data_IF_815713411666
#
_entry.id   IF_815713411666
#
_cell.length_a   1.000
_cell.length_b   1.000
_cell.length_c   1.000
_cell.angle_alpha   90.00
_cell.angle_beta   90.00
_cell.angle_gamma   90.00
#
_symmetry.space_group_name_H-M   'P 1'
#
loop_
_entity.id
_entity.type
_entity.pdbx_description
1 polymer ?
#
# COMPACT_ATOMS: atom_id res chain seq x y z
N UNK A 1 41.41 -21.01 -6.08
CA UNK A 1 39.75 -21.10 -6.24
C UNK A 1 39.46 -22.60 -6.40
N UNK A 2 38.63 -23.63 -5.64
CA UNK A 2 39.22 -24.48 -6.25
C UNK A 2 37.65 -24.42 -6.98
N UNK A 3 37.59 -25.53 -8.09
CA UNK A 3 36.67 -25.43 -9.23
C UNK A 3 35.58 -26.08 -8.70
N UNK A 4 34.79 -26.52 -8.08
CA UNK A 4 34.02 -27.68 -7.39
C UNK A 4 33.16 -28.01 -8.87
N UNK A 5 33.08 -29.02 -9.99
CA UNK A 5 32.26 -29.10 -10.46
C UNK A 5 31.08 -29.61 -10.25
N UNK A 6 29.79 -29.18 -10.07
CA UNK A 6 28.34 -29.14 -9.82
C UNK A 6 28.01 -29.58 -11.04
N UNK A 7 27.11 -30.77 -10.32
CA UNK A 7 27.28 -31.80 -11.73
C UNK A 7 25.62 -30.92 -12.45
N UNK A 8 25.39 -30.87 -13.86
CA UNK A 8 24.46 -30.08 -14.39
C UNK A 8 23.11 -30.45 -14.00
N UNK A 9 22.78 -31.50 -13.40
CA UNK A 9 21.30 -32.19 -13.07
C UNK A 9 21.43 -31.92 -11.92
N UNK A 10 21.86 -31.49 -11.02
CA UNK A 10 21.74 -30.70 -9.17
C UNK A 10 21.63 -29.27 -9.38
N UNK A 11 22.45 -28.68 -10.23
CA UNK A 11 21.91 -27.22 -10.84
C UNK A 11 20.92 -27.14 -11.63
N UNK A 12 20.03 -28.04 -12.58
CA UNK A 12 18.90 -27.86 -13.12
C UNK A 12 18.00 -28.07 -11.95
N UNK A 13 17.79 -28.58 -11.25
CA UNK A 13 16.45 -28.88 -10.45
C UNK A 13 16.79 -27.92 -8.90
N UNK A 14 18.14 -27.16 -8.70
CA UNK A 14 17.96 -26.07 -8.31
C UNK A 14 17.66 -24.32 -8.98
N UNK A 15 17.87 -24.57 -9.76
CA UNK A 15 17.41 -23.16 -10.95
C UNK A 15 15.83 -23.14 -11.15
N UNK A 16 15.61 -24.31 -11.25
CA UNK A 16 14.28 -24.46 -11.56
C UNK A 16 13.45 -24.23 -10.26
N UNK A 17 13.89 -24.54 -8.86
CA UNK A 17 13.16 -24.39 -7.80
C UNK A 17 13.07 -22.82 -7.08
N UNK A 18 14.40 -22.04 -7.86
CA UNK A 18 14.19 -20.54 -7.49
C UNK A 18 13.23 -20.32 -8.48
N UNK A 19 13.06 -20.57 -9.84
CA UNK A 19 12.37 -19.98 -10.72
C UNK A 19 10.85 -20.36 -10.97
N UNK A 20 10.28 -21.64 -10.13
CA UNK A 20 8.91 -21.64 -9.52
C UNK A 20 8.37 -21.26 -8.28
N UNK A 21 9.77 -20.31 -7.27
CA UNK A 21 9.39 -20.02 -6.11
C UNK A 21 9.29 -18.35 -6.99
N UNK A 22 9.93 -17.64 -7.83
CA UNK A 22 9.87 -16.18 -8.05
C UNK A 22 8.55 -16.43 -9.01
N UNK A 23 7.96 -17.38 -9.58
CA UNK A 23 6.93 -17.55 -10.84
C UNK A 23 5.26 -17.43 -9.72
N UNK A 24 5.41 -18.13 -8.39
CA UNK A 24 4.54 -18.34 -7.18
C UNK A 24 4.91 -17.08 -6.20
N UNK A 25 5.68 -16.19 -6.03
CA UNK A 25 5.58 -14.83 -5.49
C UNK A 25 5.11 -13.79 -6.10
N UNK A 26 5.23 -14.23 -7.34
CA UNK A 26 4.78 -12.85 -8.88
C UNK A 26 3.35 -13.25 -8.45
N UNK A 27 3.20 -14.87 -8.96
CA UNK A 27 1.50 -15.05 -9.17
C UNK A 27 0.91 -14.48 -7.67
N UNK A 28 0.94 -14.96 -6.20
CA UNK A 28 0.63 -14.34 -4.91
C UNK A 28 0.61 -13.03 -5.18
N UNK A 29 1.56 -11.99 -5.62
CA UNK A 29 1.55 -10.64 -5.72
C UNK A 29 0.21 -10.17 -6.81
N UNK A 30 0.29 -11.05 -7.56
CA UNK A 30 -1.04 -10.33 -8.66
C UNK A 30 -2.41 -10.73 -8.18
N UNK A 31 -2.21 -12.03 -7.42
CA UNK A 31 -3.71 -12.23 -6.51
C UNK A 31 -3.98 -11.31 -5.33
N UNK A 32 -3.09 -11.12 -4.93
CA UNK A 32 -2.58 -10.16 -3.53
C UNK A 32 -3.71 -8.60 -4.42
N UNK A 33 -2.96 -8.08 -5.98
CA UNK A 33 -3.37 -6.99 -6.16
C UNK A 33 -4.57 -7.12 -6.95
N UNK A 34 -5.51 -8.19 -7.23
CA UNK A 34 -6.39 -8.34 -7.94
C UNK A 34 -7.73 -8.71 -6.47
N UNK A 35 -7.44 -9.15 -5.38
CA UNK A 35 -8.42 -9.25 -4.60
C UNK A 35 -8.08 -7.95 -3.80
N UNK A 36 -7.52 -7.13 -3.74
CA UNK A 36 -7.54 -5.36 -3.87
C UNK A 36 -8.14 -4.83 -4.61
N UNK A 37 -8.55 -5.39 -5.71
CA UNK A 37 -9.14 -4.40 -7.50
C UNK A 37 -11.12 -5.24 -6.81
N UNK A 38 -11.05 -6.63 -6.24
CA UNK A 38 -12.25 -6.92 -5.77
C UNK A 38 -12.92 -6.37 -4.75
N UNK A 39 -12.10 -5.74 -3.78
CA UNK A 39 -12.48 -5.18 -2.67
C UNK A 39 -12.78 -3.60 -2.74
N UNK A 40 -12.31 -3.15 -3.65
CA UNK A 40 -12.35 -1.66 -4.49
C UNK A 40 -14.02 -1.91 -4.88
N UNK A 41 -14.27 -2.73 -5.65
CA UNK A 41 -15.90 -3.29 -6.06
C UNK A 41 -16.82 -3.30 -5.27
N UNK A 42 -16.35 -4.05 -4.29
CA UNK A 42 -17.55 -4.35 -3.13
C UNK A 42 -17.36 -3.53 -1.92
N UNK A 43 -16.11 -2.75 -1.99
CA UNK A 43 -16.36 -1.76 -0.50
C UNK A 43 -17.01 0.06 -1.08
N UNK A 44 -16.51 0.12 -2.33
CA UNK A 44 -16.66 1.47 -2.80
C UNK A 44 -15.70 2.24 -2.63
N UNK A 45 -14.48 2.07 -2.09
CA UNK A 45 -13.50 2.64 -1.07
C UNK A 45 -11.98 3.03 -2.13
N UNK A 46 -11.94 4.12 -2.99
CA UNK A 46 -10.51 4.03 -3.42
C UNK A 46 -9.74 4.01 -2.91
N UNK A 47 -9.22 3.75 -1.63
CA UNK A 47 -7.83 3.15 -1.04
C UNK A 47 -7.49 1.78 -1.93
N UNK A 48 -8.47 1.32 -1.77
CA UNK A 48 -7.99 -0.11 -2.21
C UNK A 48 -7.70 -0.39 -3.77
N UNK A 49 -8.03 0.64 -4.36
CA UNK A 49 -7.96 0.99 -5.86
C UNK A 49 -6.32 1.53 -5.60
N UNK A 50 -6.11 2.26 -4.83
CA UNK A 50 -4.44 2.69 -4.77
C UNK A 50 -3.41 1.57 -4.44
N UNK A 51 -3.96 0.92 -3.24
CA UNK A 51 -3.34 -0.36 -2.65
C UNK A 51 -3.08 -1.66 -3.87
N UNK A 52 -3.82 -1.66 -4.54
CA UNK A 52 -3.85 -3.00 -6.06
C UNK A 52 -2.43 -2.27 -6.63
N UNK A 53 -2.90 -1.12 -7.14
CA UNK A 53 -1.33 -0.50 -8.39
C UNK A 53 -0.54 -0.35 -7.94
N UNK A 54 -0.39 -0.09 -6.22
CA UNK A 54 0.81 -0.15 -5.83
C UNK A 54 1.59 -1.61 -6.00
N UNK A 55 0.87 -2.82 -6.02
CA UNK A 55 1.11 -3.76 -5.42
C UNK A 55 1.41 -4.42 -6.45
N UNK A 56 0.58 -3.60 -7.98
CA UNK A 56 0.88 -3.89 -9.06
C UNK A 56 2.50 -3.55 -9.99
N UNK A 57 2.94 -2.15 -9.40
CA UNK A 57 3.66 -1.40 -9.88
C UNK A 57 4.98 -1.95 -8.72
N UNK A 58 5.10 -2.50 -7.55
CA UNK A 58 5.61 -3.21 -6.60
C UNK A 58 6.36 -4.33 -7.21
N UNK A 59 5.16 -5.42 -7.99
CA UNK A 59 5.47 -6.50 -8.92
C UNK A 59 6.24 -6.14 -10.13
N UNK A 60 6.09 -5.25 -10.75
CA UNK A 60 6.57 -4.91 -11.97
C UNK A 60 7.88 -4.27 -11.91
N UNK A 61 8.08 -3.58 -10.92
CA UNK A 61 9.80 -3.12 -9.95
C UNK A 61 10.59 -4.37 -9.61
N UNK A 62 10.09 -4.85 -9.20
CA UNK A 62 10.66 -6.53 -8.54
C UNK A 62 10.96 -7.42 -9.66
N UNK A 63 9.58 -7.97 -10.74
CA UNK A 63 10.46 -8.11 -12.18
C UNK A 63 10.97 -8.08 -13.13
N UNK A 64 11.50 -6.52 -12.85
CA UNK A 64 12.25 -5.57 -14.18
C UNK A 64 13.72 -5.54 -13.30
N UNK A 65 13.67 -5.66 -12.07
CA UNK A 65 15.01 -5.62 -11.32
C UNK A 65 15.30 -7.64 -11.29
N UNK A 66 14.76 -8.05 -11.09
CA UNK A 66 15.01 -9.57 -11.19
C UNK A 66 15.65 -9.58 -12.85
N UNK A 67 15.39 -9.25 -13.42
CA UNK A 67 16.00 -9.47 -15.26
C UNK A 67 14.72 -10.09 -16.02
N UNK A 68 13.61 -11.04 -15.56
CA UNK A 68 12.68 -11.81 -16.45
C UNK A 68 11.98 -10.57 -17.16
N UNK A 69 11.69 -9.21 -16.68
CA UNK A 69 11.19 -8.35 -17.60
C UNK A 69 12.31 -8.40 -18.62
N UNK A 70 13.15 -8.24 -19.02
CA UNK A 70 14.71 -8.33 -19.94
C UNK A 70 14.72 -9.36 -21.09
N UNK A 71 13.94 -10.42 -20.77
CA UNK A 71 14.06 -11.87 -21.33
C UNK A 71 12.60 -12.19 -22.02
N UNK A 72 11.48 -10.78 -21.30
CA UNK A 72 10.18 -11.80 -21.51
C UNK A 72 9.64 -10.42 -22.30
N UNK A 73 9.95 -9.11 -21.78
CA UNK A 73 9.21 -8.14 -22.60
C UNK A 73 9.99 -7.31 -24.07
N UNK A 74 11.53 -7.53 -23.77
CA UNK A 74 12.35 -6.37 -24.26
C UNK A 74 13.69 -6.98 -24.61
N UNK A 75 13.89 -8.31 -25.21
CA UNK A 75 14.97 -9.16 -25.69
C UNK A 75 15.87 -8.62 -26.20
N UNK A 76 15.49 -7.63 -27.13
CA UNK A 76 16.20 -6.66 -28.45
C UNK A 76 16.82 -5.76 -27.84
N UNK A 77 16.75 -4.58 -26.45
CA UNK A 77 17.11 -3.68 -26.25
C UNK A 77 17.10 -3.35 -24.76
N UNK A 78 18.17 -2.83 -24.27
CA UNK A 78 18.98 -3.32 -23.20
C UNK A 78 18.71 -1.78 -22.55
N UNK A 79 18.46 -0.39 -23.63
CA UNK A 79 18.35 0.95 -23.17
C UNK A 79 16.56 1.02 -22.65
N UNK A 80 15.89 0.40 -23.04
CA UNK A 80 14.38 0.09 -22.57
C UNK A 80 13.65 -0.47 -21.39
N UNK A 81 14.99 -1.77 -21.18
CA UNK A 81 15.32 -2.59 -20.05
C UNK A 81 15.36 -1.40 -18.93
N UNK A 82 16.78 -0.69 -19.16
CA UNK A 82 17.24 -0.07 -18.37
C UNK A 82 16.28 0.99 -18.20
N UNK A 83 15.69 1.59 -18.56
CA UNK A 83 14.66 2.47 -18.13
C UNK A 83 13.67 2.18 -17.41
N UNK A 84 13.18 1.12 -17.79
CA UNK A 84 12.28 -0.06 -16.85
C UNK A 84 12.24 0.28 -15.81
N UNK A 85 12.75 0.06 -14.96
CA UNK A 85 13.39 0.10 -13.36
C UNK A 85 13.10 1.14 -12.76
N UNK A 86 13.65 2.22 -13.46
CA UNK A 86 13.80 3.72 -12.42
C UNK A 86 12.39 4.05 -12.50
N UNK A 87 11.85 3.66 -14.14
CA UNK A 87 9.95 4.16 -14.24
C UNK A 87 9.68 3.13 -13.47
N UNK A 88 9.20 2.24 -13.06
CA UNK A 88 8.54 1.85 -12.04
C UNK A 88 8.77 1.89 -10.41
N UNK A 89 10.16 1.71 -10.19
CA UNK A 89 10.28 2.78 -9.00
C UNK A 89 9.89 4.14 -8.95
N UNK A 90 9.52 4.80 -9.56
CA UNK A 90 9.14 5.88 -9.55
C UNK A 90 7.24 5.68 -9.41
N UNK A 91 6.66 5.08 -10.39
CA UNK A 91 5.34 4.41 -10.09
C UNK A 91 4.87 3.93 -8.64
N UNK A 92 5.57 3.27 -8.24
CA UNK A 92 5.80 2.54 -6.77
C UNK A 92 5.74 3.99 -5.63
N UNK A 93 6.75 4.82 -6.16
CA UNK A 93 6.38 6.02 -4.93
C UNK A 93 5.56 6.80 -5.23
N UNK A 94 4.91 7.05 -6.51
CA UNK A 94 3.56 7.61 -6.51
C UNK A 94 2.48 7.35 -5.85
N UNK A 95 2.59 5.67 -6.31
CA UNK A 95 0.90 4.88 -5.57
C UNK A 95 0.92 4.82 -4.25
N UNK A 96 2.12 4.92 -3.82
CA UNK A 96 2.59 4.98 -2.15
C UNK A 96 2.34 6.09 -1.63
N UNK A 97 2.32 7.37 -2.27
CA UNK A 97 2.00 8.41 -1.82
C UNK A 97 0.60 8.93 -2.22
N UNK A 98 -0.52 8.41 -2.74
CA UNK A 98 -1.41 8.70 -3.18
C UNK A 98 -2.18 6.95 -2.35
N UNK A 99 -2.15 6.02 -2.18
CA UNK A 99 -2.71 5.23 -1.03
C UNK A 99 -2.58 5.85 0.28
N UNK A 100 -1.38 6.15 1.06
CA UNK A 100 -0.88 6.73 2.41
C UNK A 100 -1.76 7.69 2.38
N UNK A 101 -2.20 8.76 1.43
CA UNK A 101 -2.89 10.17 1.13
C UNK A 101 -4.64 9.64 1.84
N UNK A 102 -4.82 8.49 0.87
CA UNK A 102 -6.32 8.36 0.92
C UNK A 102 -6.27 7.40 1.95
N UNK A 103 -5.44 6.37 2.49
CA UNK A 103 -5.60 5.39 3.69
C UNK A 103 -5.44 6.54 5.40
N UNK A 104 -4.78 7.12 5.11
CA UNK A 104 -4.50 8.25 6.60
C UNK A 104 -5.44 9.42 6.32
N UNK A 105 -6.84 9.54 5.42
CA UNK A 105 -7.58 10.09 5.88
C UNK A 105 -7.30 11.54 6.03
N UNK A 106 -5.97 12.46 5.33
CA UNK A 106 -5.31 13.31 5.48
C UNK A 106 -6.70 14.75 5.35
N UNK A 107 -6.84 15.11 6.65
CA UNK A 107 -7.50 16.42 6.23
C UNK A 107 -7.14 17.62 5.44
N UNK A 108 -8.17 18.05 4.60
CA UNK A 108 -8.30 19.11 3.95
C UNK A 108 -7.62 20.43 4.47
N UNK A 109 -6.33 20.99 4.26
CA UNK A 109 -5.67 22.00 5.15
C UNK A 109 -4.60 21.88 6.35
N UNK A 110 -4.53 20.21 6.75
CA UNK A 110 -3.32 20.13 7.33
C UNK A 110 -2.00 20.26 6.33
N UNK A 111 -0.68 20.54 7.05
CA UNK A 111 0.60 20.06 6.44
C UNK A 111 1.22 19.08 6.11
N UNK A 112 0.32 18.47 5.98
CA UNK A 112 0.28 17.13 5.64
C UNK A 112 -0.60 16.64 3.99
N UNK A 113 -0.77 17.19 4.26
CA UNK A 113 -2.45 17.49 2.49
C UNK A 113 -1.14 18.21 1.43
N UNK A 114 -0.24 19.37 2.32
CA UNK A 114 0.76 20.30 1.36
C UNK A 114 1.74 19.10 1.09
N UNK A 115 2.30 18.70 1.83
CA UNK A 115 3.58 17.72 1.90
C UNK A 115 3.65 16.56 1.18
N UNK A 116 2.20 15.49 1.19
CA UNK A 116 1.49 14.35 -0.07
C UNK A 116 1.58 14.89 -1.37
N UNK A 117 0.78 16.44 -1.24
CA UNK A 117 0.74 16.68 -2.68
C UNK A 117 1.67 17.02 -3.44
N UNK A 118 2.70 17.53 -2.40
CA UNK A 118 3.95 17.94 -3.20
C UNK A 118 4.93 17.10 -3.36
N UNK A 119 5.25 15.79 -3.25
CA UNK A 119 5.23 14.41 -3.11
C UNK A 119 5.30 14.22 -4.13
N UNK A 120 3.51 13.84 -4.35
CA UNK A 120 2.95 13.35 -5.54
C UNK A 120 3.33 14.15 -7.04
N UNK A 121 3.19 15.73 -6.80
CA UNK A 121 3.84 16.26 -8.09
C UNK A 121 5.46 16.37 -8.06
N UNK A 122 5.93 15.91 -7.14
CA UNK A 122 7.32 15.47 -7.37
C UNK A 122 7.39 14.08 -8.32
N UNK A 123 6.88 13.59 -7.67
CA UNK A 123 7.27 11.82 -8.60
C UNK A 123 6.21 12.15 -9.31
N UNK A 124 5.67 12.78 -10.03
CA UNK A 124 4.85 12.91 -11.91
C UNK A 124 6.20 13.63 -12.22
N UNK A 125 6.77 14.78 -11.65
CA UNK A 125 8.04 15.31 -12.37
C UNK A 125 8.77 14.35 -12.70
N UNK A 126 9.51 13.81 -11.77
CA UNK A 126 10.73 12.64 -11.87
C UNK A 126 10.18 11.75 -12.72
N UNK A 127 8.86 11.05 -13.07
CA UNK A 127 8.37 10.20 -14.00
C UNK A 127 8.76 10.56 -15.11
N UNK A 128 8.37 11.94 -15.77
CA UNK A 128 8.72 12.66 -17.05
C UNK A 128 10.53 12.57 -17.24
N UNK A 129 11.09 12.95 -15.91
CA UNK A 129 11.96 13.67 -15.82
C UNK A 129 13.46 11.59 -16.14
N UNK A 130 12.56 10.61 -15.63
CA UNK A 130 13.40 9.59 -16.33
C UNK A 130 13.17 9.32 -17.28
N UNK A 131 12.95 9.38 -18.15
CA UNK A 131 12.76 9.40 -19.76
C UNK A 131 14.16 10.05 -20.53
N UNK A 132 14.46 10.70 -19.60
CA UNK A 132 15.42 11.74 -20.16
C UNK A 132 17.05 11.34 -19.50
N UNK A 133 16.32 10.96 -18.31
CA UNK A 133 17.53 10.67 -17.56
C UNK A 133 18.51 9.43 -17.58
N UNK A 134 19.83 9.63 -17.20
CA UNK A 134 20.48 8.52 -17.59
C UNK A 134 20.88 7.24 -16.08
N UNK A 135 20.45 6.37 -16.67
CA UNK A 135 19.95 4.88 -15.85
C UNK A 135 20.15 5.08 -14.62
N UNK A 136 22.12 5.24 -14.24
CA UNK A 136 22.78 6.00 -12.89
C UNK A 136 21.99 6.99 -12.04
N UNK A 137 21.78 8.24 -12.65
CA UNK A 137 21.50 9.05 -11.95
C UNK A 137 19.87 8.90 -11.70
N UNK A 138 18.95 8.83 -12.19
CA UNK A 138 17.81 8.50 -12.10
C UNK A 138 17.60 7.38 -11.23
N UNK A 139 18.08 5.86 -10.98
CA UNK A 139 17.62 5.00 -9.76
C UNK A 139 18.10 5.93 -8.25
N UNK A 140 19.37 6.64 -8.16
CA UNK A 140 19.70 7.54 -7.30
C UNK A 140 18.70 8.13 -6.44
N UNK A 141 18.03 9.24 -7.73
CA UNK A 141 17.24 9.95 -7.49
C UNK A 141 15.94 9.41 -7.03
N UNK A 142 15.31 8.61 -7.58
CA UNK A 142 14.22 8.02 -7.19
C UNK A 142 14.21 7.03 -6.21
N UNK A 143 14.69 6.41 -5.34
CA UNK A 143 15.32 5.94 -4.45
C UNK A 143 15.73 6.79 -3.10
N UNK A 144 16.12 7.74 -3.41
CA UNK A 144 16.06 9.28 -2.11
C UNK A 144 14.57 9.50 -2.45
N UNK A 145 13.96 10.01 -3.50
CA UNK A 145 12.59 9.87 -3.37
C UNK A 145 11.73 9.04 -2.67
N UNK A 146 11.53 7.81 -3.17
CA UNK A 146 11.43 6.83 -2.97
C UNK A 146 11.38 6.53 -0.97
N UNK A 147 12.39 6.87 -0.68
CA UNK A 147 12.52 6.49 0.75
C UNK A 147 12.05 7.78 1.20
N UNK A 148 11.93 9.44 1.35
CA UNK A 148 11.48 10.37 1.60
C UNK A 148 10.12 10.32 2.07
N UNK A 149 9.39 9.57 0.49
CA UNK A 149 7.93 9.00 0.47
C UNK A 149 7.71 8.69 1.52
N UNK A 150 8.27 7.01 1.94
CA UNK A 150 8.17 6.18 2.68
C UNK A 150 8.40 6.47 4.50
N UNK A 151 9.16 7.45 4.62
CA UNK A 151 9.78 8.63 5.90
C UNK A 151 8.58 9.18 6.06
N UNK A 152 8.10 9.98 5.20
CA UNK A 152 7.01 11.43 5.60
C UNK A 152 5.87 10.40 5.66
N UNK A 153 5.31 9.48 4.93
CA UNK A 153 4.25 8.58 5.60
C UNK A 153 4.20 8.08 6.86
N UNK A 154 5.45 7.86 6.99
CA UNK A 154 5.28 6.91 8.42
C UNK A 154 5.47 8.29 9.66
N UNK A 155 6.35 8.88 9.53
CA UNK A 155 6.43 9.85 10.45
C UNK A 155 5.00 10.49 10.69
N UNK A 156 3.98 10.83 9.48
CA UNK A 156 2.45 10.92 9.30
C UNK A 156 1.61 9.97 10.07
N UNK A 157 1.86 8.88 10.04
CA UNK A 157 1.63 7.55 10.58
C UNK A 157 1.20 7.48 12.07
N UNK A 158 2.78 7.73 12.19
CA UNK A 158 2.97 7.92 14.03
C UNK A 158 2.31 8.79 14.58
N UNK A 159 2.01 10.11 14.10
CA UNK A 159 1.48 11.46 14.40
C UNK A 159 0.07 11.01 14.41
N UNK A 160 -0.74 10.38 13.84
CA UNK A 160 -1.64 10.14 13.62
C UNK A 160 -2.41 9.12 14.97
N UNK A 161 -1.37 8.42 14.80
CA UNK A 161 -1.29 6.91 16.22
C UNK A 161 -1.20 7.55 17.17
N UNK A 162 -0.19 8.41 17.77
CA UNK A 162 -0.28 9.22 18.85
C UNK A 162 -1.20 10.12 19.46
N UNK A 163 -2.08 10.79 17.75
CA UNK A 163 -3.28 11.91 18.43
C UNK A 163 -4.37 10.93 18.25
N UNK A 164 -3.93 9.75 18.51
CA UNK A 164 -5.06 8.83 19.70
C UNK A 164 -6.41 9.17 19.65
N UNK A 165 -7.09 8.87 18.81
CA UNK A 165 -8.73 8.62 18.26
C UNK A 165 -9.53 9.40 20.04
N UNK A 166 -9.23 11.18 19.76
CA UNK A 166 -10.32 11.95 20.31
C UNK A 166 -11.31 11.54 19.42
N UNK A 167 -12.35 10.83 19.91
CA UNK A 167 -13.60 10.74 19.61
C UNK A 167 -14.21 12.80 19.47
N UNK A 168 -15.12 13.19 18.58
CA UNK A 168 -15.13 14.22 18.36
C UNK A 168 -15.48 14.74 19.47
N UNK A 169 -15.01 15.98 20.09
CA UNK A 169 -15.21 16.46 21.32
C UNK A 169 -15.68 17.80 21.01
N UNK A 170 -17.38 17.36 21.13
CA UNK A 170 -18.66 18.25 20.82
C UNK A 170 -19.73 17.40 20.56
N UNK A 171 -20.39 16.44 21.26
CA UNK A 171 -20.97 17.75 21.76
C UNK A 171 -21.53 16.71 23.21
N UNK A 172 -21.22 16.15 24.62
CA UNK A 172 -22.24 16.18 25.76
C UNK A 172 -21.50 16.84 26.97
N UNK A 173 -22.27 18.05 26.97
CA UNK A 173 -21.94 18.63 28.43
C UNK A 173 -23.67 19.68 28.76
N UNK A 174 -24.42 19.32 29.35
CA UNK A 174 -24.25 19.31 30.99
C UNK A 174 -25.49 17.92 31.08
N UNK A 175 -24.56 17.62 32.60
CA UNK A 175 -25.74 17.19 33.64
C UNK A 175 -27.19 16.47 33.53
N UNK A 176 -26.78 14.98 33.72
CA UNK A 176 -27.80 14.23 34.39
C UNK A 176 -27.10 13.05 35.42
N UNK A 177 -27.15 13.30 36.67
CA UNK A 177 -27.00 12.62 37.69
C UNK A 177 -28.19 11.74 37.52
N UNK A 178 -28.50 10.45 37.21
CA UNK A 178 -28.57 9.47 37.54
C UNK A 178 -28.21 8.07 38.11
N UNK A 179 -27.87 8.19 39.38
CA UNK A 179 -28.80 7.49 40.46
C UNK A 179 -27.97 6.15 40.06
N UNK A 180 -27.83 5.84 41.28
CA UNK A 180 -27.78 4.13 41.93
C UNK A 180 -29.09 3.54 41.51
N UNK A 181 -28.91 2.35 40.92
CA UNK A 181 -29.83 1.56 41.26
C UNK A 181 -29.18 0.13 40.48
N UNK A 182 -28.45 -0.75 41.46
CA UNK A 182 -28.23 -1.94 41.42
C UNK A 182 -28.91 -2.94 41.16
N UNK A 183 -28.63 -4.34 39.71
CA UNK A 183 -29.50 -5.24 40.12
C UNK A 183 -28.36 -6.07 38.65
N UNK A 184 -27.49 -6.64 39.27
CA UNK A 184 -26.92 -8.23 38.64
C UNK A 184 -27.11 -7.99 37.19
N UNK A 185 -25.34 -8.42 36.26
CA UNK A 185 -25.08 -9.34 35.61
C UNK A 185 -25.99 -10.89 34.70
N UNK A 186 -25.57 -11.37 33.67
CA UNK A 186 -24.24 -11.33 33.06
C UNK A 186 -24.17 -11.21 31.60
N UNK A 187 -23.15 -10.80 31.07
CA UNK A 187 -22.83 -10.87 29.51
C UNK A 187 -21.62 -10.97 29.63
N UNK A 188 -20.89 -12.37 29.96
CA UNK A 188 -19.54 -12.31 30.08
C UNK A 188 -19.30 -13.62 29.28
N UNK A 189 -20.10 -14.14 28.24
CA UNK A 189 -19.70 -14.92 27.20
C UNK A 189 -20.38 -14.30 25.66
N UNK A 190 -19.29 -13.64 25.67
CA UNK A 190 -19.09 -13.91 23.51
C UNK A 190 -17.91 -13.00 23.05
N UNK A 191 -16.83 -12.98 23.63
CA UNK A 191 -15.57 -12.61 23.94
C UNK A 191 -14.43 -12.78 22.63
N UNK A 192 -15.35 -13.44 21.58
CA UNK A 192 -14.92 -13.74 20.35
C UNK A 192 -14.86 -12.84 19.15
N UNK A 193 -14.54 -11.45 19.07
CA UNK A 193 -14.60 -10.35 17.77
C UNK A 193 -13.44 -9.77 17.99
N UNK A 194 -12.64 -9.84 17.10
CA UNK A 194 -11.02 -8.67 17.29
C UNK A 194 -11.80 -7.46 16.96
N UNK A 195 -11.83 -6.53 17.75
CA UNK A 195 -12.18 -5.00 18.00
C UNK A 195 -11.71 -3.99 17.31
N UNK A 196 -11.25 -4.10 15.90
CA UNK A 196 -10.51 -3.69 15.09
C UNK A 196 -11.28 -3.27 13.76
N UNK A 197 -12.78 -3.48 13.91
CA UNK A 197 -13.58 -3.35 12.33
C UNK A 197 -14.16 -1.65 12.86
N UNK A 198 -13.79 -1.03 11.85
CA UNK A 198 -14.75 0.10 11.91
C UNK A 198 -16.19 0.23 11.56
N UNK A 199 -16.64 0.08 13.07
CA UNK A 199 -18.61 0.31 12.64
C UNK A 199 -19.42 1.10 11.61
N UNK A 200 -18.50 1.76 11.62
CA UNK A 200 -19.03 3.10 10.72
C UNK A 200 -19.72 2.83 9.44
N UNK A 201 -19.86 1.66 8.98
CA UNK A 201 -20.32 1.11 7.78
C UNK A 201 -21.68 -0.01 8.13
N UNK A 202 -21.66 0.08 9.04
CA UNK A 202 -23.01 -0.95 9.53
C UNK A 202 -24.10 0.00 10.00
N UNK A 203 -23.95 0.62 10.39
CA UNK A 203 -25.04 2.43 11.07
C UNK A 203 -25.40 2.44 10.55
N UNK A 204 -24.93 2.78 8.51
CA UNK A 204 -25.58 3.31 7.67
C UNK A 204 -26.21 2.73 6.70
N UNK A 205 -26.51 1.22 7.02
CA UNK A 205 -27.45 0.48 6.66
C UNK A 205 -29.08 0.27 7.52
N UNK A 206 -28.37 0.26 9.02
CA UNK A 206 -29.54 0.18 9.96
C UNK A 206 -30.06 1.24 10.09
N UNK A 207 -30.04 2.84 10.10
CA UNK A 207 -30.77 3.91 9.92
C UNK A 207 -31.56 4.17 8.77
N UNK A 208 -31.15 3.33 7.45
CA UNK A 208 -32.01 3.61 6.33
C UNK A 208 -33.26 2.73 6.15
N UNK A 209 -33.00 1.50 6.82
CA UNK A 209 -34.41 0.42 7.19
C UNK A 209 -35.61 0.83 7.84
N UNK A 210 -34.98 1.34 9.14
CA UNK A 210 -35.89 1.74 10.04
C UNK A 210 -36.82 2.91 10.03
N UNK A 211 -36.73 3.48 8.76
CA UNK A 211 -37.54 5.25 8.66
C UNK A 211 -38.79 4.62 7.45
N UNK A 212 -38.71 3.68 7.36
CA UNK A 212 -39.76 2.64 6.10
C UNK A 212 -41.02 2.22 6.28
N UNK A 213 -41.02 1.69 7.36
CA UNK A 213 -42.32 0.96 7.80
C UNK A 213 -42.72 1.07 8.90
#
# INVERSE_FOLDING_TARGET
MPLTFESPSELIVESNHLTLTHGLFYGALLVFSAFNLLLFFSSGTIYYFYNAFYMAAMGLFMFAMGGFANQYFWPNSASLANTSIPMSLVLCALSMTLFGRSFLEIGEKSLADLTTKALAWACFGFLGLTLLLPYRTGIMLNTVLALTVLGSLFIIAIGRWLEGYQPPSGTWSPGLSCSSEGSSMPWQHLAILPTSWPAKRLCRSWWVVRWCS
#
